data_IF_997483676414
#
_entry.id   IF_997483676414
#
_cell.length_a   1.000
_cell.length_b   1.000
_cell.length_c   1.000
_cell.angle_alpha   90.00
_cell.angle_beta   90.00
_cell.angle_gamma   90.00
#
_symmetry.space_group_name_H-M   'P 1'
#
loop_
_entity.id
_entity.type
_entity.pdbx_description
1 polymer ?
#
# COMPACT_ATOMS: atom_id res chain seq x y z
N UNK A 1 -0.61 -1.03 -47.23
CA UNK A 1 -0.04 -2.39 -46.89
C UNK A 1 1.01 -1.71 -45.83
N UNK A 2 1.19 -1.81 -44.83
CA UNK A 2 2.33 -2.09 -44.05
C UNK A 2 2.14 -3.02 -43.07
N UNK A 3 2.42 -4.03 -42.66
CA UNK A 3 1.28 -4.96 -42.02
C UNK A 3 1.70 -4.58 -40.05
N UNK A 4 1.08 -3.94 -39.77
CA UNK A 4 1.10 -3.33 -38.03
C UNK A 4 0.25 -4.47 -37.31
N UNK A 5 -0.03 -5.92 -38.04
CA UNK A 5 -1.21 -6.43 -37.39
C UNK A 5 -0.83 -7.78 -36.63
N UNK A 6 0.33 -8.36 -37.17
CA UNK A 6 0.92 -9.96 -36.94
C UNK A 6 1.59 -10.61 -35.66
N UNK A 7 1.91 -9.58 -34.68
CA UNK A 7 2.57 -9.47 -33.31
C UNK A 7 1.50 -9.81 -32.11
N UNK A 8 0.20 -9.47 -32.39
CA UNK A 8 -0.94 -9.07 -30.90
C UNK A 8 -1.69 -10.24 -31.45
N UNK A 9 -1.70 -10.62 -32.85
CA UNK A 9 -3.25 -11.39 -33.32
C UNK A 9 -2.37 -13.14 -33.06
N UNK A 10 -1.25 -13.39 -32.38
CA UNK A 10 -0.99 -14.87 -31.82
C UNK A 10 -0.27 -14.84 -30.67
N UNK A 11 -1.52 -14.15 -29.74
CA UNK A 11 -1.15 -14.42 -28.15
C UNK A 11 -1.74 -15.84 -28.09
N UNK A 12 -0.67 -17.06 -27.83
CA UNK A 12 -0.85 -18.44 -28.09
C UNK A 12 -1.81 -19.15 -27.44
N UNK A 13 -2.95 -18.26 -26.88
CA UNK A 13 -4.37 -19.36 -26.43
C UNK A 13 -5.74 -18.23 -25.95
N UNK A 14 -6.22 -18.35 -26.92
CA UNK A 14 -7.75 -17.80 -26.98
C UNK A 14 -8.13 -18.60 -25.41
N UNK A 15 -9.56 -17.57 -25.08
CA UNK A 15 -10.68 -17.82 -24.05
C UNK A 15 -10.86 -19.15 -24.05
N UNK A 16 -11.51 -19.62 -25.37
CA UNK A 16 -11.87 -20.72 -25.39
C UNK A 16 -10.98 -22.37 -25.24
N UNK A 17 -9.49 -21.97 -25.55
CA UNK A 17 -8.27 -22.96 -25.54
C UNK A 17 -7.73 -23.07 -24.38
N UNK A 18 -8.03 -21.63 -23.32
CA UNK A 18 -7.87 -21.95 -22.10
C UNK A 18 -9.02 -22.99 -21.01
N UNK A 19 -10.01 -22.69 -21.31
CA UNK A 19 -11.22 -22.86 -20.22
C UNK A 19 -11.66 -21.83 -19.77
N UNK A 20 -12.69 -21.33 -19.26
CA UNK A 20 -13.90 -20.37 -18.83
C UNK A 20 -13.73 -20.31 -17.11
N UNK A 21 -13.66 -21.69 -16.82
CA UNK A 21 -13.92 -22.59 -15.47
C UNK A 21 -12.67 -21.74 -14.75
N UNK A 22 -12.80 -20.85 -13.53
CA UNK A 22 -11.51 -20.58 -12.57
C UNK A 22 -11.11 -22.08 -12.03
N UNK A 23 -10.27 -21.70 -11.38
CA UNK A 23 -9.12 -22.90 -11.00
C UNK A 23 -9.13 -24.31 -11.34
N UNK A 24 -9.74 -24.54 -12.83
CA UNK A 24 -9.96 -25.65 -13.59
C UNK A 24 -10.41 -25.29 -15.32
N UNK A 25 -8.74 -24.91 -15.60
CA UNK A 25 -8.40 -24.36 -17.03
C UNK A 25 -7.64 -24.99 -16.95
N UNK A 26 -7.11 -24.89 -18.29
CA UNK A 26 -5.76 -24.84 -18.72
C UNK A 26 -3.94 -24.15 -17.74
N UNK A 27 -4.20 -23.31 -17.45
CA UNK A 27 -3.41 -22.67 -16.77
C UNK A 27 -2.69 -23.75 -15.28
N UNK A 28 -3.47 -24.16 -14.85
CA UNK A 28 -2.67 -25.14 -14.11
C UNK A 28 -1.96 -26.16 -14.29
N UNK A 29 -2.48 -26.79 -15.62
CA UNK A 29 -1.53 -27.10 -16.68
C UNK A 29 -0.33 -26.79 -17.15
N UNK A 30 -0.65 -25.70 -17.65
CA UNK A 30 0.99 -24.98 -17.99
C UNK A 30 1.61 -23.83 -17.16
N UNK A 31 1.44 -24.09 -15.73
CA UNK A 31 2.01 -23.00 -15.35
C UNK A 31 1.85 -23.38 -13.67
N UNK A 32 1.08 -24.06 -13.32
CA UNK A 32 0.42 -24.51 -11.79
C UNK A 32 1.24 -25.19 -11.61
N UNK A 33 0.81 -26.75 -12.48
CA UNK A 33 1.88 -27.88 -12.29
C UNK A 33 3.14 -28.27 -12.57
N UNK A 34 3.79 -27.46 -13.20
CA UNK A 34 5.12 -26.98 -13.37
C UNK A 34 6.02 -26.25 -11.96
N UNK A 35 4.85 -25.38 -12.01
CA UNK A 35 5.62 -24.73 -10.64
C UNK A 35 5.62 -25.48 -8.90
N UNK A 36 4.30 -26.27 -9.05
CA UNK A 36 4.27 -27.44 -7.69
C UNK A 36 5.42 -28.18 -8.20
N UNK A 37 5.72 -28.80 -9.30
CA UNK A 37 6.70 -29.55 -9.22
C UNK A 37 7.70 -29.36 -9.68
N UNK A 38 8.51 -27.80 -9.47
CA UNK A 38 9.70 -27.45 -9.20
C UNK A 38 9.72 -27.07 -7.27
N UNK A 39 8.84 -26.73 -7.21
CA UNK A 39 8.82 -26.62 -5.85
C UNK A 39 9.07 -27.83 -4.85
N UNK A 40 8.87 -28.95 -5.02
CA UNK A 40 8.65 -30.80 -4.90
C UNK A 40 9.75 -30.72 -5.55
N UNK A 41 10.67 -30.62 -6.49
CA UNK A 41 11.79 -31.21 -6.23
C UNK A 41 13.19 -30.12 -5.87
N UNK A 42 12.68 -29.04 -5.55
CA UNK A 42 13.71 -28.55 -5.10
C UNK A 42 13.74 -29.08 -3.55
N UNK A 43 12.75 -29.26 -2.85
CA UNK A 43 12.35 -29.78 -1.45
C UNK A 43 13.17 -31.36 -1.43
N UNK A 44 12.70 -31.72 -1.94
CA UNK A 44 13.45 -33.14 -2.37
C UNK A 44 14.71 -33.14 -2.66
N UNK A 45 15.33 -32.32 -4.03
CA UNK A 45 16.73 -32.13 -3.55
C UNK A 45 17.27 -32.03 -2.29
N UNK A 46 16.71 -31.36 -0.85
CA UNK A 46 17.67 -30.75 0.10
C UNK A 46 17.45 -31.59 0.93
N UNK A 47 16.87 -33.37 0.81
CA UNK A 47 16.84 -34.22 1.86
C UNK A 47 17.69 -35.41 1.95
N UNK A 48 18.45 -35.19 1.22
CA UNK A 48 19.57 -36.11 1.34
C UNK A 48 21.03 -36.20 0.84
N UNK A 49 21.82 -37.21 1.45
CA UNK A 49 23.50 -37.40 1.16
C UNK A 49 23.88 -36.50 1.73
N UNK A 50 25.24 -36.63 1.43
CA UNK A 50 26.98 -36.36 2.45
C UNK A 50 27.18 -35.18 2.57
N UNK A 51 27.14 -34.01 0.63
CA UNK A 51 27.23 -32.61 0.75
C UNK A 51 25.83 -31.92 0.83
N UNK A 52 25.39 -31.54 2.42
CA UNK A 52 24.55 -30.56 2.67
C UNK A 52 24.39 -29.21 1.83
N UNK A 53 25.46 -28.71 2.22
CA UNK A 53 25.34 -27.13 1.78
C UNK A 53 25.05 -26.64 0.23
N UNK A 54 25.87 -27.63 -0.82
CA UNK A 54 25.81 -27.31 -2.09
C UNK A 54 24.23 -27.80 -2.44
N UNK A 55 23.62 -28.82 -1.45
CA UNK A 55 22.23 -29.14 -2.33
C UNK A 55 21.22 -28.29 -1.40
N UNK A 56 21.29 -27.71 -0.29
CA UNK A 56 20.74 -26.89 0.37
C UNK A 56 20.65 -25.53 -1.14
N UNK A 57 21.94 -25.40 -1.31
CA UNK A 57 21.55 -23.64 -2.37
C UNK A 57 20.84 -24.29 -4.00
N UNK A 58 20.96 -25.56 -3.91
CA UNK A 58 20.46 -26.17 -5.51
C UNK A 58 18.91 -26.52 -5.59
N UNK A 59 18.68 -26.69 -4.17
CA UNK A 59 17.17 -27.12 -3.88
C UNK A 59 16.59 -25.46 -3.54
N UNK A 60 17.29 -24.93 -3.13
CA UNK A 60 16.87 -23.37 -3.04
C UNK A 60 17.02 -22.81 -4.14
N UNK A 61 17.81 -22.83 -5.08
CA UNK A 61 17.32 -22.12 -6.36
C UNK A 61 16.12 -23.18 -7.31
N UNK A 62 15.94 -23.88 -7.10
CA UNK A 62 14.75 -24.88 -7.51
C UNK A 62 13.49 -24.44 -7.41
N UNK A 63 13.05 -24.36 -5.72
CA UNK A 63 12.39 -23.99 -5.10
C UNK A 63 11.96 -22.65 -5.51
N UNK A 64 12.66 -21.68 -5.65
CA UNK A 64 12.72 -20.55 -6.07
C UNK A 64 12.05 -19.99 -7.14
N UNK A 65 12.56 -20.98 -8.25
CA UNK A 65 11.54 -20.49 -9.29
C UNK A 65 10.86 -21.56 -9.50
N UNK A 66 10.19 -22.17 -8.86
CA UNK A 66 8.86 -22.76 -8.94
C UNK A 66 8.18 -21.76 -8.08
N UNK A 67 8.39 -21.47 -6.95
CA UNK A 67 7.69 -20.09 -6.42
C UNK A 67 7.44 -18.91 -7.30
N UNK A 68 8.52 -18.72 -8.18
CA UNK A 68 8.21 -17.40 -9.20
C UNK A 68 7.16 -18.06 -10.37
N UNK A 69 7.18 -19.69 -10.92
CA UNK A 69 6.36 -19.60 -11.51
C UNK A 69 4.74 -19.51 -10.68
N UNK A 70 4.40 -19.82 -9.49
CA UNK A 70 3.64 -19.87 -8.99
C UNK A 70 3.09 -18.54 -8.37
N UNK A 71 3.78 -17.50 -8.79
CA UNK A 71 3.37 -16.44 -8.54
C UNK A 71 2.74 -15.49 -10.08
N UNK A 72 3.18 -16.24 -10.79
CA UNK A 72 3.03 -15.99 -12.47
C UNK A 72 1.48 -16.78 -12.88
N UNK A 73 1.78 -17.94 -12.01
CA UNK A 73 0.26 -18.52 -12.22
C UNK A 73 -0.73 -18.09 -11.58
N UNK A 74 -0.47 -17.43 -10.29
CA UNK A 74 -1.75 -16.75 -9.29
C UNK A 74 -2.23 -15.22 -9.64
N UNK A 75 -1.37 -14.31 -10.68
CA UNK A 75 -1.08 -13.44 -11.40
C UNK A 75 -2.54 -13.69 -12.81
N UNK A 76 -1.79 -15.00 -14.03
CA UNK A 76 -2.62 -15.60 -14.88
C UNK A 76 -3.94 -15.50 -14.46
N UNK A 77 -3.99 -16.64 -13.02
CA UNK A 77 -5.44 -16.90 -12.91
C UNK A 77 -6.27 -16.13 -12.38
N UNK A 78 -6.01 -15.07 -11.89
CA UNK A 78 -6.22 -13.25 -11.23
C UNK A 78 -7.29 -12.92 -12.78
N UNK A 79 -6.39 -12.67 -13.50
CA UNK A 79 -6.40 -11.89 -14.95
C UNK A 79 -7.64 -12.69 -15.36
N UNK A 80 -7.18 -14.24 -15.70
CA UNK A 80 -8.58 -15.05 -16.46
C UNK A 80 -9.84 -14.38 -15.76
N UNK A 81 -9.59 -15.06 -14.67
CA UNK A 81 -10.79 -14.87 -13.47
C UNK A 81 -11.77 -13.31 -13.52
N UNK A 82 -10.96 -12.46 -13.64
CA UNK A 82 -11.49 -11.02 -13.93
C UNK A 82 -11.78 -10.50 -14.89
N UNK A 83 -11.56 -11.04 -15.93
CA UNK A 83 -11.99 -10.74 -16.91
C UNK A 83 -12.51 -12.07 -18.16
N UNK A 84 -13.17 -12.86 -17.55
CA UNK A 84 -14.41 -13.71 -18.48
C UNK A 84 -14.10 -14.74 -19.00
N UNK A 85 -12.17 -15.19 -18.41
CA UNK A 85 -11.51 -16.18 -19.33
C UNK A 85 -10.37 -15.52 -20.32
N UNK A 86 -10.34 -14.70 -20.35
CA UNK A 86 -9.19 -13.73 -20.81
C UNK A 86 -8.13 -13.49 -20.37
N UNK A 87 -7.11 -14.05 -20.75
CA UNK A 87 -5.91 -13.22 -20.01
C UNK A 87 -5.00 -12.29 -21.02
N UNK A 88 -5.53 -12.09 -22.35
CA UNK A 88 -5.24 -11.35 -22.99
C UNK A 88 -6.31 -9.68 -23.16
N UNK A 89 -6.96 -9.42 -22.59
CA UNK A 89 -7.08 -7.76 -22.47
C UNK A 89 -6.78 -6.98 -22.15
N UNK A 90 -7.04 -6.17 -22.50
CA UNK A 90 -6.10 -5.00 -22.56
C UNK A 90 -5.99 -3.87 -21.62
N UNK A 91 -7.16 -4.16 -21.01
CA UNK A 91 -7.02 -3.16 -19.61
C UNK A 91 -7.34 -3.54 -18.10
N UNK A 92 -6.42 -2.59 -17.69
CA UNK A 92 -5.70 -3.42 -15.83
C UNK A 92 -7.14 -2.61 -14.65
N UNK A 93 -8.56 -2.91 -14.85
CA UNK A 93 -9.38 -2.61 -14.05
C UNK A 93 -9.13 -2.69 -12.59
N UNK A 94 -9.96 -1.37 -11.69
CA UNK A 94 -9.56 -1.64 -10.80
C UNK A 94 -9.98 -2.83 -9.17
N UNK A 95 -10.67 -3.92 -10.21
CA UNK A 95 -10.45 -5.08 -9.36
C UNK A 95 -9.13 -5.87 -9.59
N UNK A 96 -9.02 -6.08 -10.71
CA UNK A 96 -7.86 -6.83 -11.01
C UNK A 96 -6.64 -6.20 -10.26
N UNK A 97 -6.26 -4.73 -10.64
CA UNK A 97 -5.71 -3.75 -10.04
C UNK A 97 -5.46 -4.31 -8.29
N UNK A 98 -6.75 -4.51 -7.58
CA UNK A 98 -6.69 -4.52 -6.29
C UNK A 98 -5.84 -6.11 -6.01
N UNK A 99 -6.59 -7.28 -6.86
CA UNK A 99 -5.93 -8.35 -6.34
C UNK A 99 -4.61 -8.45 -6.82
N UNK A 100 -4.10 -8.09 -7.82
CA UNK A 100 -3.05 -8.63 -8.33
C UNK A 100 -1.82 -7.97 -7.40
N UNK A 101 -2.31 -6.47 -6.78
CA UNK A 101 -1.53 -6.11 -5.92
C UNK A 101 -1.78 -7.07 -4.34
N UNK A 102 -2.87 -7.10 -4.13
CA UNK A 102 -2.74 -8.24 -2.99
C UNK A 102 -2.21 -9.72 -3.15
N UNK A 103 -2.07 -9.71 -3.58
CA UNK A 103 -1.73 -11.16 -4.34
C UNK A 103 0.36 -10.96 -4.27
N UNK A 104 0.35 -9.72 -4.66
CA UNK A 104 2.26 -9.30 -4.77
C UNK A 104 2.82 -9.23 -3.55
N UNK A 105 1.68 -8.60 -2.38
CA UNK A 105 1.99 -8.42 -1.22
C UNK A 105 2.07 -9.77 -0.43
N UNK A 106 1.11 -10.71 -0.62
CA UNK A 106 0.98 -11.73 0.24
C UNK A 106 2.45 -12.64 -0.70
N UNK A 107 2.65 -12.76 -1.80
CA UNK A 107 4.56 -13.47 -2.26
C UNK A 107 5.25 -12.40 -1.51
N UNK A 108 5.44 -11.16 -1.45
CA UNK A 108 6.29 -10.50 -0.55
C UNK A 108 6.66 -10.86 0.35
N UNK A 109 5.12 -11.06 1.87
CA UNK A 109 5.44 -11.66 2.91
C UNK A 109 5.59 -12.59 3.50
N UNK A 110 5.87 -13.99 2.07
CA UNK A 110 5.63 -15.21 2.16
C UNK A 110 7.24 -15.51 1.55
N UNK A 111 7.87 -14.74 0.89
CA UNK A 111 8.95 -14.65 0.61
C UNK A 111 10.33 -14.45 1.88
N UNK A 112 9.83 -13.20 2.53
CA UNK A 112 10.54 -12.64 3.59
C UNK A 112 10.20 -13.58 4.92
N UNK A 113 9.47 -14.38 4.82
CA UNK A 113 9.51 -15.35 5.65
C UNK A 113 10.02 -16.38 5.70
N UNK A 114 10.15 -16.82 4.31
CA UNK A 114 11.25 -18.08 3.81
C UNK A 114 12.41 -17.47 4.14
N UNK A 115 12.57 -16.65 4.04
CA UNK A 115 14.26 -15.76 3.66
C UNK A 115 14.39 -15.53 5.13
N UNK A 116 13.94 -15.68 6.45
CA UNK A 116 14.40 -15.61 7.90
C UNK A 116 14.75 -16.73 8.29
N UNK A 117 14.10 -18.13 7.28
CA UNK A 117 14.94 -19.23 7.84
C UNK A 117 15.64 -20.16 7.18
N UNK A 118 15.91 -19.41 5.84
CA UNK A 118 16.70 -20.20 4.99
C UNK A 118 18.34 -19.19 4.91
N UNK A 119 19.05 -20.13 4.49
CA UNK A 119 20.86 -19.54 4.82
C UNK A 119 20.52 -19.69 3.23
N UNK A 120 19.95 -19.86 2.18
CA UNK A 120 19.95 -19.17 0.90
C UNK A 120 19.71 -18.31 0.21
N UNK A 121 20.64 -17.66 -0.23
CA UNK A 121 20.94 -15.89 -0.52
C UNK A 121 19.14 -15.68 -1.55
N UNK A 122 19.13 -16.59 -2.37
CA UNK A 122 18.41 -16.66 -3.64
C UNK A 122 16.37 -16.10 -2.61
N UNK A 123 16.14 -16.55 -2.05
CA UNK A 123 14.77 -16.13 -1.02
C UNK A 123 15.25 -14.34 -0.78
N UNK A 124 16.08 -13.97 -0.28
CA UNK A 124 16.18 -12.72 -0.18
C UNK A 124 16.08 -11.81 -1.64
N UNK A 125 17.10 -12.09 -2.52
CA UNK A 125 16.70 -11.72 -3.76
C UNK A 125 14.83 -11.83 -4.42
N UNK A 126 14.78 -12.85 -4.38
CA UNK A 126 13.17 -12.86 -4.83
C UNK A 126 11.93 -12.13 -3.51
N UNK A 127 12.54 -11.67 -2.35
CA UNK A 127 11.73 -11.18 -1.30
C UNK A 127 11.30 -9.89 -2.41
N UNK A 128 12.91 -8.91 -2.21
CA UNK A 128 13.23 -7.68 -2.78
C UNK A 128 12.79 -7.72 -4.18
N UNK A 129 12.53 -8.46 -5.17
CA UNK A 129 11.90 -8.21 -6.43
C UNK A 129 10.33 -8.19 -6.39
N UNK A 130 9.86 -9.08 -5.35
CA UNK A 130 8.47 -9.22 -5.05
C UNK A 130 8.17 -8.04 -4.50
N UNK A 131 8.84 -7.22 -3.33
CA UNK A 131 8.33 -6.23 -3.12
C UNK A 131 8.65 -4.80 -3.85
N UNK A 132 9.48 -4.71 -4.94
CA UNK A 132 9.79 -4.13 -6.05
C UNK A 132 8.27 -3.79 -6.74
N UNK A 133 7.90 -4.88 -7.25
CA UNK A 133 6.45 -4.89 -7.80
C UNK A 133 5.23 -4.70 -6.83
N UNK A 134 5.38 -5.09 -5.88
CA UNK A 134 4.58 -4.69 -4.52
C UNK A 134 4.23 -3.60 -5.04
N UNK A 135 5.17 -2.51 -4.81
CA UNK A 135 5.50 -0.92 -3.89
C UNK A 135 5.09 -0.38 -5.57
N UNK A 136 5.08 -0.91 -6.91
CA UNK A 136 5.31 -0.20 -8.29
C UNK A 136 3.57 -0.47 -8.15
N UNK A 137 2.69 -1.67 -8.39
CA UNK A 137 1.53 -1.67 -8.04
C UNK A 137 0.66 -0.83 -7.47
N UNK A 138 1.26 -0.60 -5.90
CA UNK A 138 0.65 0.35 -5.39
C UNK A 138 0.92 1.65 -5.93
N UNK A 139 2.34 1.89 -6.12
CA UNK A 139 1.92 3.48 -6.51
C UNK A 139 1.43 3.73 -8.06
N UNK A 140 1.88 3.09 -9.06
CA UNK A 140 1.51 3.32 -10.14
C UNK A 140 0.37 2.69 -10.56
N UNK A 141 -0.38 1.42 -9.86
CA UNK A 141 -1.70 1.05 -10.68
C UNK A 141 -2.86 1.83 -9.58
N UNK A 142 -2.80 1.86 -8.14
CA UNK A 142 -3.92 1.89 -7.12
C UNK A 142 -4.16 3.24 -7.35
N UNK A 143 -3.09 3.91 -6.63
CA UNK A 143 -2.73 4.87 -6.00
C UNK A 143 -2.77 6.10 -7.50
N UNK A 144 -2.33 5.99 -8.94
CA UNK A 144 -2.43 6.40 -9.97
C UNK A 144 -3.34 5.89 -10.99
N UNK A 145 -3.11 5.56 -11.50
CA UNK A 145 -3.93 4.54 -12.97
C UNK A 145 -5.21 4.09 -12.67
N UNK A 146 -5.51 3.51 -11.69
CA UNK A 146 -6.16 2.65 -11.53
C UNK A 146 -7.12 3.38 -10.20
N UNK A 147 -7.02 4.73 -10.27
CA UNK A 147 -7.50 5.25 -9.43
C UNK A 147 -8.91 5.56 -9.54
N UNK A 148 -10.25 5.13 -8.79
CA UNK A 148 -11.85 5.49 -9.52
C UNK A 148 -11.68 6.97 -9.30
N UNK A 149 -10.93 8.07 -8.44
CA UNK A 149 -10.77 9.35 -9.00
C UNK A 149 -10.53 9.68 -9.98
N UNK A 150 -9.63 9.01 -11.06
CA UNK A 150 -9.27 9.52 -12.31
C UNK A 150 -9.76 8.51 -13.40
N UNK A 151 -9.77 6.97 -13.42
CA UNK A 151 -10.44 6.24 -14.38
C UNK A 151 -11.72 6.38 -13.97
N UNK A 152 -12.51 6.85 -13.02
CA UNK A 152 -13.91 6.83 -13.26
C UNK A 152 -14.59 5.02 -13.15
N UNK A 153 -13.99 3.85 -12.69
CA UNK A 153 -14.03 2.71 -12.79
C UNK A 153 -15.32 2.77 -11.54
N UNK A 154 -16.34 1.86 -11.92
CA UNK A 154 -17.22 1.42 -10.99
C UNK A 154 -16.58 0.88 -9.66
N UNK A 155 -16.86 1.62 -8.85
CA UNK A 155 -16.86 0.66 -7.06
C UNK A 155 -17.68 -0.39 -6.86
N UNK A 156 -18.72 -0.05 -6.85
CA UNK A 156 -19.71 -0.86 -6.47
C UNK A 156 -20.67 0.04 -6.26
N UNK A 157 -22.05 -0.41 -5.76
CA UNK A 157 -23.50 0.39 -5.34
C UNK A 157 -23.36 0.17 -3.74
N UNK A 158 -22.80 -0.82 -3.02
CA UNK A 158 -23.22 -0.99 -1.33
C UNK A 158 -21.84 -0.08 -0.85
N UNK A 159 -22.30 0.78 0.15
CA UNK A 159 -21.13 1.50 0.95
C UNK A 159 -20.15 1.22 1.55
N UNK A 160 -19.74 -0.03 2.47
CA UNK A 160 -18.85 -0.34 2.81
C UNK A 160 -18.25 -1.58 2.13
N UNK A 161 -19.06 -2.52 1.14
CA UNK A 161 -18.76 -3.59 0.55
C UNK A 161 -18.63 -3.34 -0.38
N UNK A 162 -17.41 -3.02 -1.13
CA UNK A 162 -17.51 -2.08 -2.09
C UNK A 162 -15.99 -2.37 -2.93
N UNK A 163 -15.19 -1.91 -4.02
CA UNK A 163 -14.20 -2.24 -4.24
C UNK A 163 -12.88 -1.18 -3.64
N UNK A 164 -13.26 -0.32 -2.78
CA UNK A 164 -12.59 0.34 -2.17
C UNK A 164 -11.52 -0.45 -1.01
N UNK A 165 -12.37 -1.55 -0.60
CA UNK A 165 -12.26 -2.35 0.99
C UNK A 165 -11.15 -3.07 0.25
N UNK A 166 -11.32 -3.85 -0.20
CA UNK A 166 -9.98 -4.59 -1.46
C UNK A 166 -9.31 -3.77 -1.48
N UNK A 167 -9.28 -3.20 -2.81
CA UNK A 167 -8.57 -1.64 -3.38
C UNK A 167 -7.81 -1.27 -2.61
N UNK A 168 -8.10 -0.73 -1.48
CA UNK A 168 -7.45 0.40 -0.22
C UNK A 168 -7.16 0.18 1.06
N UNK A 169 -8.48 -0.17 1.54
CA UNK A 169 -8.12 -0.77 3.23
C UNK A 169 -7.57 -2.23 3.03
N UNK A 170 -7.89 -3.34 2.32
CA UNK A 170 -6.67 -4.86 2.78
C UNK A 170 -5.79 -4.34 1.79
N UNK A 171 -5.33 -3.84 1.47
CA UNK A 171 -4.10 -3.68 0.63
C UNK A 171 -2.99 -1.93 1.49
N UNK A 172 -3.93 -1.19 1.89
CA UNK A 172 -2.88 -0.99 2.98
C UNK A 172 -2.41 -1.70 4.14
N UNK A 173 -3.75 -2.35 4.46
CA UNK A 173 -3.08 -3.14 5.88
C UNK A 173 -2.53 -4.07 5.38
N UNK A 174 -2.46 -4.96 4.16
CA UNK A 174 -1.11 -5.64 3.89
C UNK A 174 0.29 -4.97 3.85
N UNK A 175 0.03 -3.95 3.16
CA UNK A 175 1.47 -3.08 3.08
C UNK A 175 2.33 -2.53 4.21
N UNK A 176 1.17 -2.35 5.14
CA UNK A 176 1.34 -2.02 6.80
C UNK A 176 2.28 -3.19 7.19
N UNK A 177 1.21 -4.10 7.15
CA UNK A 177 2.09 -5.86 7.59
C UNK A 177 3.23 -6.24 7.14
N UNK A 178 3.72 -5.68 5.84
CA UNK A 178 4.68 -5.71 4.94
C UNK A 178 5.99 -4.94 5.65
N UNK A 179 5.55 -3.92 5.75
CA UNK A 179 6.75 -2.85 6.20
C UNK A 179 6.83 -3.33 8.11
N UNK A 180 6.04 -3.83 8.57
CA UNK A 180 6.02 -4.37 10.07
C UNK A 180 7.13 -5.46 10.10
N UNK A 181 6.99 -6.39 9.62
CA UNK A 181 7.53 -7.80 9.33
C UNK A 181 9.18 -7.63 8.82
N UNK A 182 9.24 -6.44 8.08
CA UNK A 182 10.91 -5.97 7.67
C UNK A 182 11.91 -4.95 8.70
N UNK A 183 10.69 -4.55 9.80
CA UNK A 183 11.75 -3.45 10.71
C UNK A 183 12.57 -3.98 11.48
N UNK A 184 13.07 -5.72 11.65
CA UNK A 184 14.24 -5.55 12.22
C UNK A 184 15.06 -6.59 11.41
N UNK A 185 14.60 -6.80 10.02
CA UNK A 185 15.57 -7.69 8.86
C UNK A 185 16.30 -6.69 7.65
N UNK A 186 15.13 -5.73 7.57
CA UNK A 186 15.16 -4.47 6.08
C UNK A 186 16.21 -3.03 6.75
N UNK A 187 16.58 -2.43 5.87
CA UNK A 187 16.80 -0.57 6.13
C UNK A 187 16.00 -0.18 5.94
N UNK A 188 16.06 1.10 7.06
CA UNK A 188 14.49 2.03 7.69
C UNK A 188 14.14 2.45 6.49
N UNK A 189 14.71 2.86 5.13
CA UNK A 189 14.25 3.36 4.24
C UNK A 189 13.06 2.53 3.37
N UNK A 190 12.89 0.98 3.41
CA UNK A 190 12.16 0.25 2.73
C UNK A 190 11.45 0.07 3.73
N UNK A 191 11.46 0.15 4.76
CA UNK A 191 10.20 -0.19 6.08
C UNK A 191 9.29 1.59 6.28
N UNK A 192 9.96 2.64 5.48
CA UNK A 192 9.74 3.84 6.14
C UNK A 192 8.09 3.72 4.37
N UNK A 193 9.23 3.31 3.54
CA UNK A 193 8.46 3.36 2.21
C UNK A 193 6.83 2.70 2.12
N UNK A 194 7.37 1.53 2.39
CA UNK A 194 5.99 0.73 2.71
C UNK A 194 4.84 0.90 3.55
N UNK A 195 5.47 1.69 4.39
CA UNK A 195 4.76 2.65 5.99
C UNK A 195 3.98 3.61 5.40
N UNK A 196 4.44 4.44 4.46
CA UNK A 196 4.18 5.59 3.71
C UNK A 196 3.16 5.33 2.47
N UNK A 197 3.67 4.06 1.42
CA UNK A 197 2.63 3.87 0.64
C UNK A 197 1.10 3.28 1.13
N UNK A 198 1.01 2.46 2.71
CA UNK A 198 0.20 1.83 3.61
C UNK A 198 -0.46 3.06 3.99
N UNK A 199 0.23 4.16 4.49
CA UNK A 199 -0.68 5.87 5.07
C UNK A 199 -1.18 6.28 4.07
N UNK A 200 -0.84 6.03 2.77
CA UNK A 200 -1.57 7.10 1.31
C UNK A 200 -2.69 6.02 0.92
N UNK A 201 -2.80 4.44 0.72
CA UNK A 201 -3.45 3.85 0.49
C UNK A 201 -5.06 3.84 1.66
N UNK A 202 -4.88 3.94 3.03
CA UNK A 202 -5.35 4.36 3.93
C UNK A 202 -5.82 5.65 3.73
N UNK A 203 -5.44 6.56 3.62
CA UNK A 203 -6.15 7.73 3.47
C UNK A 203 -6.45 8.25 1.87
N UNK A 204 -6.10 7.42 1.27
CA UNK A 204 -6.94 7.41 -0.14
C UNK A 204 -8.29 6.42 0.38
N UNK A 205 -8.54 5.10 0.93
CA UNK A 205 -9.68 4.82 1.26
C UNK A 205 -10.55 5.74 1.36
N UNK A 206 -10.01 6.57 3.21
CA UNK A 206 -11.16 7.30 3.47
C UNK A 206 -11.68 8.30 2.42
N UNK A 207 -10.28 8.96 1.87
CA UNK A 207 -11.24 9.84 1.00
C UNK A 207 -11.93 9.57 -0.01
N UNK A 208 -11.99 8.05 -0.81
CA UNK A 208 -12.82 7.69 -1.94
C UNK A 208 -14.29 7.11 -1.34
N UNK A 209 -14.16 6.75 0.03
CA UNK A 209 -15.11 6.27 0.93
C UNK A 209 -16.25 7.05 1.01
N UNK A 210 -15.33 8.72 1.65
CA UNK A 210 -16.20 9.78 1.42
C UNK A 210 -16.94 10.10 0.22
N UNK A 211 -16.14 10.18 -0.99
CA UNK A 211 -16.29 10.56 -2.33
C UNK A 211 -17.66 9.11 -2.96
N UNK A 212 -17.58 8.39 -2.48
CA UNK A 212 -18.46 7.31 -2.56
C UNK A 212 -20.29 7.85 -1.91
N UNK A 213 -19.76 8.15 -0.78
CA UNK A 213 -21.27 8.41 0.07
C UNK A 213 -21.92 9.28 -0.70
N UNK A 214 -21.27 10.36 -1.48
CA UNK A 214 -21.69 11.51 -1.83
C UNK A 214 -22.76 10.86 -3.30
N UNK A 215 -21.12 10.53 -4.26
CA UNK A 215 -21.14 10.16 -5.71
C UNK A 215 -21.90 8.67 -5.98
N UNK A 216 -22.19 8.23 -5.38
CA UNK A 216 -22.16 6.36 -5.31
C UNK A 216 -20.92 5.73 -6.18
N UNK A 217 -21.84 4.72 -7.29
CA UNK A 217 -20.46 4.07 -8.00
C UNK A 217 -19.70 4.62 -8.78
N UNK A 218 -19.73 5.51 -9.26
CA UNK A 218 -18.39 6.44 -9.88
C UNK A 218 -18.10 7.58 -9.18
N UNK A 219 -16.57 7.86 -9.58
CA UNK A 219 -15.93 8.18 -7.94
C UNK A 219 -15.22 9.66 -8.98
N UNK A 220 -15.05 9.33 -10.75
CA UNK A 220 -14.53 10.71 -11.52
C UNK A 220 -14.59 11.99 -10.58
N UNK A 221 -13.38 12.63 -10.78
CA UNK A 221 -13.24 13.94 -10.06
C UNK A 221 -13.87 15.02 -10.95
N UNK A 222 -14.02 14.24 -12.20
CA UNK A 222 -15.01 15.63 -13.21
C UNK A 222 -16.56 15.48 -12.64
N UNK A 223 -16.85 15.06 -12.21
CA UNK A 223 -18.42 14.73 -11.57
C UNK A 223 -18.60 15.85 -10.52
N UNK A 224 -17.55 17.17 -10.25
CA UNK A 224 -17.62 18.20 -9.40
C UNK A 224 -17.90 17.56 -7.98
N UNK A 225 -18.00 18.80 -7.22
CA UNK A 225 -18.21 18.15 -6.00
C UNK A 225 -19.38 19.42 -5.35
N UNK A 226 -20.15 18.95 -3.90
CA UNK A 226 -21.02 19.79 -3.44
C UNK A 226 -20.40 20.04 -2.24
N UNK A 227 -20.71 20.98 -1.67
CA UNK A 227 -20.30 22.17 -0.78
C UNK A 227 -20.04 20.95 0.99
N UNK A 228 -21.13 20.03 1.33
CA UNK A 228 -21.25 19.65 1.78
C UNK A 228 -20.21 18.11 1.99
N UNK A 229 -19.86 17.26 0.87
CA UNK A 229 -19.05 16.82 0.97
C UNK A 229 -17.55 17.37 1.03
N UNK A 230 -16.85 18.39 0.38
CA UNK A 230 -16.16 19.49 1.23
C UNK A 230 -15.61 19.44 1.89
N UNK A 231 -16.98 19.81 2.57
CA UNK A 231 -16.62 19.97 4.49
C UNK A 231 -16.63 18.29 5.10
N UNK A 232 -17.32 17.45 4.35
CA UNK A 232 -16.96 16.05 5.13
C UNK A 232 -15.52 15.62 4.86
N UNK A 233 -14.93 15.96 3.76
CA UNK A 233 -13.30 15.91 3.89
C UNK A 233 -12.74 15.82 5.21
N UNK A 234 -13.14 17.51 5.84
CA UNK A 234 -12.52 17.95 7.05
C UNK A 234 -12.70 17.29 7.96
N UNK A 235 -13.96 16.98 8.05
CA UNK A 235 -14.37 16.68 9.54
C UNK A 235 -13.97 14.72 9.29
N UNK A 236 -13.99 14.12 8.21
CA UNK A 236 -13.61 12.96 8.53
C UNK A 236 -11.94 12.61 8.83
N UNK A 237 -10.97 13.43 7.98
CA UNK A 237 -9.63 13.17 7.84
C UNK A 237 -9.63 14.15 9.86
N UNK A 238 -10.24 15.15 10.14
CA UNK A 238 -9.87 15.44 11.62
C UNK A 238 -10.01 14.26 12.65
N UNK A 239 -11.23 13.63 12.45
CA UNK A 239 -12.01 12.41 13.19
C UNK A 239 -10.88 11.20 13.18
N UNK A 240 -10.31 11.31 12.06
CA UNK A 240 -9.38 9.85 11.70
C UNK A 240 -8.12 10.25 12.22
N UNK A 241 -7.49 11.50 12.18
CA UNK A 241 -6.35 12.20 12.98
C UNK A 241 -6.41 12.17 14.00
N UNK A 242 -7.31 11.90 14.78
CA UNK A 242 -7.81 12.35 16.62
C UNK A 242 -7.63 11.07 17.04
N UNK A 243 -8.63 9.99 16.44
CA UNK A 243 -8.72 8.56 16.48
C UNK A 243 -7.34 7.82 16.25
N UNK A 244 -6.55 7.90 14.93
CA UNK A 244 -5.23 7.62 15.18
C UNK A 244 -4.01 8.44 16.52
N UNK A 245 -4.21 9.58 16.97
CA UNK A 245 -3.56 9.76 17.61
C UNK A 245 -3.92 9.10 18.77
N UNK A 246 -5.11 9.50 19.69
CA UNK A 246 -5.76 7.74 20.65
C UNK A 246 -5.15 6.40 20.72
N UNK A 247 -5.05 6.02 19.34
CA UNK A 247 -4.69 5.18 19.21
C UNK A 247 -3.14 4.35 18.66
N UNK A 248 -2.73 5.68 19.03
CA UNK A 248 -1.25 5.67 18.35
C UNK A 248 -0.43 6.01 20.28
N UNK A 249 -1.14 6.85 20.83
CA UNK A 249 -0.73 6.78 22.87
C UNK A 249 -0.88 5.75 23.34
N UNK A 250 -2.01 4.65 22.80
CA UNK A 250 -2.57 3.48 23.71
C UNK A 250 -1.11 2.43 23.07
N UNK A 251 -1.14 1.92 22.01
CA UNK A 251 0.05 1.04 21.43
C UNK A 251 1.14 2.32 21.56
N UNK A 252 1.70 3.52 22.18
CA UNK A 252 3.33 3.65 22.23
C UNK A 252 3.56 4.02 21.17
N UNK A 253 2.99 4.14 20.11
CA UNK A 253 3.83 3.99 18.74
C UNK A 253 4.05 5.35 18.13
N UNK A 254 5.17 5.86 18.28
CA UNK A 254 5.46 7.18 17.62
C UNK A 254 5.48 7.20 16.36
N UNK A 255 5.59 6.00 15.09
CA UNK A 255 5.14 6.32 13.96
C UNK A 255 3.79 6.88 14.06
N UNK A 256 2.72 5.90 14.52
CA UNK A 256 1.23 6.47 14.46
C UNK A 256 1.14 7.57 14.75
N UNK A 257 1.43 8.00 15.96
CA UNK A 257 1.15 9.46 16.35
C UNK A 257 2.32 10.70 14.96
N UNK A 258 3.38 10.26 14.55
CA UNK A 258 3.42 10.97 13.52
C UNK A 258 2.72 11.26 12.29
N UNK A 259 2.07 10.25 11.86
CA UNK A 259 1.36 9.84 11.07
C UNK A 259 -0.28 10.24 11.01
N UNK A 260 -0.38 10.54 12.53
CA UNK A 260 -1.53 11.44 12.72
C UNK A 260 -1.24 12.90 13.03
N UNK A 261 -0.27 13.03 13.80
CA UNK A 261 -0.03 14.93 13.19
C UNK A 261 0.02 15.13 11.80
N UNK A 262 0.80 14.51 11.12
CA UNK A 262 0.71 14.61 9.82
C UNK A 262 -1.16 15.31 8.94
N UNK A 263 -1.55 13.74 9.44
CA UNK A 263 -2.91 13.91 8.93
C UNK A 263 -3.85 15.30 9.44
N UNK A 264 -3.44 15.70 10.88
CA UNK A 264 -4.52 16.55 11.58
C UNK A 264 -3.90 18.41 11.08
N UNK A 265 -2.16 18.02 10.72
CA UNK A 265 -2.28 19.45 10.30
C UNK A 265 -2.24 19.47 8.46
N UNK A 266 -2.26 18.74 7.88
CA UNK A 266 -3.05 18.58 6.60
C UNK A 266 -4.41 18.83 6.82
N UNK A 267 -5.26 18.66 7.45
CA UNK A 267 -6.67 18.81 7.63
C UNK A 267 -6.65 20.58 8.31
N UNK A 268 -5.68 20.73 8.90
CA UNK A 268 -5.90 22.00 9.52
C UNK A 268 -5.79 23.41 8.55
N UNK A 269 -4.31 22.70 7.76
CA UNK A 269 -3.95 23.28 6.56
C UNK A 269 -5.30 23.20 5.31
N UNK A 270 -6.03 22.75 5.08
CA UNK A 270 -7.24 22.43 4.07
C UNK A 270 -7.76 23.23 4.94
N UNK A 271 -8.24 23.51 5.39
CA UNK A 271 -9.57 24.21 6.25
C UNK A 271 -8.93 25.49 6.20
N UNK A 272 -7.90 26.18 6.45
CA UNK A 272 -7.18 27.35 6.54
C UNK A 272 -7.02 27.71 5.08
N UNK A 273 -6.45 27.31 4.11
CA UNK A 273 -6.68 27.20 3.04
C UNK A 273 -7.47 27.44 2.01
N UNK A 274 -8.79 26.41 2.12
CA UNK A 274 -9.61 26.16 1.28
C UNK A 274 -10.73 26.69 1.68
N UNK A 275 -11.27 26.42 2.68
CA UNK A 275 -12.73 27.11 3.66
C UNK A 275 -12.47 28.80 4.14
N UNK A 276 -10.84 29.31 4.59
CA UNK A 276 -10.97 30.64 4.78
C UNK A 276 -11.60 31.60 2.64
N UNK A 277 -11.04 30.45 1.79
CA UNK A 277 -11.19 31.22 0.42
C UNK A 277 -12.43 31.48 0.31
N UNK A 278 -13.86 30.20 1.10
CA UNK A 278 -15.04 31.14 1.22
C UNK A 278 -15.73 32.34 1.96
N UNK A 279 -15.00 32.16 2.86
CA UNK A 279 -15.12 34.08 3.79
C UNK A 279 -15.31 34.76 3.44
N UNK A 280 -15.82 36.04 4.09
CA UNK A 280 -15.57 37.04 3.60
C UNK A 280 -14.28 37.88 3.48
N UNK A 281 -14.11 39.13 3.21
CA UNK A 281 -12.95 39.66 3.62
C UNK A 281 -11.79 39.95 5.07
N UNK A 282 -13.55 40.37 5.98
CA UNK A 282 -13.55 40.08 7.50
C UNK A 282 -12.91 39.28 8.17
N UNK A 283 -13.34 38.11 7.71
CA UNK A 283 -13.13 37.14 8.71
C UNK A 283 -12.08 36.03 8.34
N UNK A 284 -11.92 36.37 6.61
CA UNK A 284 -10.31 35.71 6.11
C UNK A 284 -8.82 37.11 7.12
N UNK A 285 -8.95 37.79 6.97
CA UNK A 285 -8.25 38.35 7.53
C UNK A 285 -7.46 38.11 9.59
N UNK A 286 -8.96 38.31 10.09
CA UNK A 286 -9.05 37.47 11.77
C UNK A 286 -8.63 36.40 11.68
N UNK A 287 -8.65 35.68 10.90
CA UNK A 287 -7.88 33.99 11.06
C UNK A 287 -6.75 34.03 10.73
N UNK A 288 -6.07 34.29 9.66
CA UNK A 288 -4.38 34.92 9.80
C UNK A 288 -3.80 35.46 10.59
N UNK A 289 -4.46 36.34 11.39
CA UNK A 289 -3.97 36.97 12.95
C UNK A 289 -4.12 35.72 13.83
N UNK A 290 -5.16 35.10 13.73
CA UNK A 290 -5.61 34.08 14.71
C UNK A 290 -4.81 33.33 14.57
N UNK A 291 -4.16 32.62 13.67
CA UNK A 291 -3.46 31.62 13.58
C UNK A 291 -1.66 31.88 13.54
N UNK A 292 -1.39 33.55 12.92
CA UNK A 292 -0.22 33.74 13.22
C UNK A 292 0.06 33.81 15.04
N UNK A 293 -0.70 34.51 15.59
CA UNK A 293 -1.16 34.63 17.13
C UNK A 293 -0.74 33.03 17.96
N UNK A 294 -1.36 31.89 17.50
CA UNK A 294 -1.14 30.51 17.48
C UNK A 294 0.00 30.05 17.48
N UNK A 295 0.97 30.53 16.46
CA UNK A 295 2.40 29.87 16.13
C UNK A 295 3.42 30.30 17.14
N UNK A 296 2.68 31.96 16.83
CA UNK A 296 3.62 32.46 18.17
C UNK A 296 3.60 32.15 19.31
N UNK A 297 2.77 31.86 19.84
CA UNK A 297 2.13 30.84 21.39
C UNK A 297 2.90 29.76 21.54
N UNK A 298 2.82 28.55 20.31
CA UNK A 298 3.13 27.52 20.40
C UNK A 298 4.86 27.28 20.08
N UNK A 299 5.40 28.48 19.44
CA UNK A 299 6.89 28.64 19.36
C UNK A 299 7.59 29.19 20.07
N UNK A 300 6.60 30.16 20.98
CA UNK A 300 7.33 30.05 22.86
C UNK A 300 7.11 29.50 23.55
N UNK A 301 6.11 28.40 23.76
CA UNK A 301 5.48 27.17 24.65
C UNK A 301 6.86 26.16 24.05
N UNK A 302 7.15 25.89 22.82
CA UNK A 302 8.10 25.42 22.30
C UNK A 302 9.94 25.53 23.04
N UNK A 303 10.07 26.70 23.03
CA UNK A 303 11.47 27.91 23.26
C UNK A 303 11.60 27.21 24.58
N UNK A 304 10.46 27.30 25.50
CA UNK A 304 10.15 26.91 27.46
C UNK A 304 10.70 25.43 27.70
N UNK A 305 9.97 24.83 26.61
CA UNK A 305 10.28 23.08 26.64
C UNK A 305 11.27 23.06 26.52
N UNK A 306 12.33 23.47 25.40
CA UNK A 306 13.30 23.30 25.77
C UNK A 306 14.71 24.39 26.28
N UNK A 307 14.21 25.19 26.50
CA UNK A 307 15.38 25.74 27.57
C UNK A 307 14.89 25.21 29.02
N UNK A 308 14.18 25.09 29.06
CA UNK A 308 13.83 23.87 30.59
C UNK A 308 14.67 22.48 30.77
N UNK A 309 14.69 22.00 29.66
CA UNK A 309 15.36 20.81 28.94
C UNK A 309 16.94 21.12 29.20
N UNK A 310 17.49 22.01 28.72
CA UNK A 310 18.47 22.17 28.84
C UNK A 310 19.31 22.91 29.90
N UNK A 311 18.35 23.70 30.67
CA UNK A 311 19.08 23.43 32.28
C UNK A 311 19.01 22.61 32.98
N UNK A 312 17.98 21.93 33.33
CA UNK A 312 17.38 20.66 33.73
C UNK A 312 19.09 19.74 33.34
N UNK A 313 19.47 19.63 32.36
CA UNK A 313 20.95 18.98 31.74
C UNK A 313 22.43 18.97 32.23
N UNK A 314 22.09 20.88 32.13
CA UNK A 314 23.27 21.60 32.91
C UNK A 314 23.20 21.22 34.33
N UNK A 315 21.98 21.47 35.35
CA UNK A 315 22.12 21.23 36.73
C UNK A 315 22.55 19.68 37.22
N UNK A 316 22.36 18.72 36.20
CA UNK A 316 22.69 17.21 36.04
C UNK A 316 24.08 17.19 35.74
N UNK A 317 24.93 17.70 35.36
CA UNK A 317 26.47 17.15 34.94
C UNK A 317 27.38 18.30 35.59
N UNK A 318 26.54 19.28 36.47
CA UNK A 318 27.65 19.74 37.53
C UNK A 318 26.60 20.16 39.20
N UNK A 319 26.63 19.19 39.98
CA UNK A 319 26.43 19.30 41.32
C UNK A 319 26.46 20.51 42.16
N UNK A 320 27.61 21.03 41.86
CA UNK A 320 28.34 22.01 42.70
C UNK A 320 27.95 23.25 42.75
N UNK A 321 27.35 23.97 41.41
CA UNK A 321 27.07 25.41 40.90
C UNK A 321 25.28 25.85 41.96
N UNK A 322 25.20 25.03 42.96
CA UNK A 322 24.00 25.23 43.35
C UNK A 322 24.23 25.56 44.98
N UNK A 323 25.06 25.46 45.14
CA UNK A 323 25.68 26.13 46.73
C UNK A 323 26.03 27.59 46.88
#
# INVERSE_FOLDING_TARGET
IIAGGSLWASMPFDPETIGATPLFNKLILLTGLPAAAMVVAGEILRRGGSDAEGRELQGGIVSAIGLAIAGMFVSLEIRHWLNGGSIAARELRLAEAAAQTLAALAFTAGLQRIATFSSVPVYRHAATAASAIGAMLIAVSLLVGNNPAFSDDPVGTRPLFNLLLPGYLLTGLAAAFVALQSRVVRPRWFTLGYASLAGLLLFAFISLTVRHAFKGEYLGLFHGGTDAEFWTYSAVWLVTGAALLIFGLWLGSLPVRAASGILIALTVCKVFLLDMAALSGFFRALSFIGLGLSLLAIGRLYQRLLLRRDAAATAQDDPQALR
#
